data_IF_256371280309
#
_entry.id   IF_256371280309
#
_cell.length_a   1.000
_cell.length_b   1.000
_cell.length_c   1.000
_cell.angle_alpha   90.00
_cell.angle_beta   90.00
_cell.angle_gamma   90.00
#
_symmetry.space_group_name_H-M   'P 1'
#
loop_
_entity.id
_entity.type
_entity.pdbx_description
1 polymer ?
#
# COMPACT_ATOMS: atom_id res chain seq x y z
N UNK A 1 12.15 2.03 -6.11
CA UNK A 1 11.98 3.26 -6.07
C UNK A 1 10.13 3.77 -5.75
N UNK A 2 9.97 4.60 -4.95
CA UNK A 2 8.61 5.28 -4.62
C UNK A 2 8.25 6.28 -5.98
N UNK A 3 6.88 5.85 -6.00
CA UNK A 3 6.19 6.01 -6.72
C UNK A 3 4.41 6.72 -6.20
N UNK A 4 3.54 7.70 -6.91
CA UNK A 4 2.37 7.74 -6.29
C UNK A 4 1.60 8.05 -7.94
N UNK A 5 0.23 7.54 -7.69
CA UNK A 5 -0.47 7.28 -8.20
C UNK A 5 -1.70 7.70 -7.79
N UNK A 6 -3.04 8.23 -8.41
CA UNK A 6 -4.09 8.52 -8.24
C UNK A 6 -5.09 7.41 -9.41
N UNK A 7 -5.62 6.72 -8.79
CA UNK A 7 -5.95 5.06 -9.23
C UNK A 7 -7.17 4.64 -8.15
N UNK A 8 -8.27 4.39 -8.92
CA UNK A 8 -9.70 3.69 -8.32
C UNK A 8 -10.55 4.57 -7.73
N UNK A 9 -10.29 5.98 -7.87
CA UNK A 9 -10.74 6.89 -6.96
C UNK A 9 -9.63 7.37 -6.02
N UNK A 10 -8.96 6.58 -5.40
CA UNK A 10 -7.95 7.51 -4.46
C UNK A 10 -6.73 7.53 -4.98
N UNK A 11 -5.73 7.97 -3.54
CA UNK A 11 -4.66 7.99 -3.98
C UNK A 11 -3.34 7.19 -3.48
N UNK A 12 -2.66 6.62 -4.24
CA UNK A 12 -1.64 5.68 -3.72
C UNK A 12 -0.45 5.57 -3.68
N UNK A 13 0.22 6.04 -2.50
CA UNK A 13 1.84 6.14 -2.93
C UNK A 13 2.74 4.76 -2.23
N UNK A 14 3.36 4.34 -3.23
CA UNK A 14 3.85 2.73 -3.14
C UNK A 14 5.03 2.62 -3.36
N UNK A 15 6.29 1.46 -3.13
CA UNK A 15 7.34 1.02 -3.96
C UNK A 15 7.93 0.34 -2.98
N UNK A 16 9.63 0.63 -3.11
CA UNK A 16 10.64 0.31 -2.36
C UNK A 16 11.50 1.48 -1.84
N UNK A 17 11.35 1.46 -0.92
CA UNK A 17 13.30 2.95 -0.28
C UNK A 17 13.28 2.14 0.78
N UNK A 18 14.64 2.60 1.03
CA UNK A 18 15.74 2.19 2.24
C UNK A 18 14.63 1.21 2.66
N UNK A 19 15.38 0.04 2.01
CA UNK A 19 15.31 -1.21 2.57
C UNK A 19 13.66 -1.35 3.15
N UNK A 20 12.61 -1.07 2.87
CA UNK A 20 11.16 -1.47 3.07
C UNK A 20 10.53 -0.88 1.66
N UNK A 21 9.42 -2.26 1.45
CA UNK A 21 8.52 -1.70 0.57
C UNK A 21 6.97 -0.78 1.56
N UNK A 22 6.99 -0.57 1.04
CA UNK A 22 5.53 0.16 1.56
C UNK A 22 4.67 0.72 0.50
N UNK A 23 3.40 0.36 0.78
CA UNK A 23 2.23 0.76 0.53
C UNK A 23 1.04 1.47 1.22
N UNK A 24 1.13 2.57 0.96
CA UNK A 24 -0.02 3.78 1.31
C UNK A 24 -1.37 4.19 0.53
N UNK A 25 -2.35 4.10 1.10
CA UNK A 25 -3.63 4.06 -0.25
C UNK A 25 -4.50 4.28 1.10
N UNK A 26 -4.73 5.97 0.26
CA UNK A 26 -6.19 6.73 1.02
C UNK A 26 -7.25 6.67 -0.51
N UNK A 27 -8.39 6.52 0.55
CA UNK A 27 -9.43 6.72 -0.30
C UNK A 27 -10.57 7.36 0.71
N UNK A 28 -10.99 8.48 -0.28
CA UNK A 28 -11.91 9.36 0.34
C UNK A 28 -13.49 9.05 0.70
N UNK A 29 -14.06 8.55 0.30
CA UNK A 29 -15.72 7.66 0.35
C UNK A 29 -15.86 5.95 0.66
N UNK A 30 -14.96 5.15 0.39
CA UNK A 30 -15.26 3.55 0.26
C UNK A 30 -13.93 3.72 1.03
N UNK A 31 -14.30 2.33 2.43
CA UNK A 31 -13.45 0.79 2.86
C UNK A 31 -12.33 0.76 1.73
N UNK A 32 -11.22 0.22 2.27
CA UNK A 32 -9.85 0.58 1.27
C UNK A 32 -9.05 -0.31 2.14
N UNK A 33 -7.81 -1.03 1.29
CA UNK A 33 -6.74 -1.29 1.83
C UNK A 33 -5.64 -1.30 0.95
N UNK A 34 -4.28 -1.98 1.92
CA UNK A 34 -3.23 -1.90 1.29
C UNK A 34 -1.88 -2.47 1.37
N UNK A 35 -1.48 -3.17 0.72
CA UNK A 35 -0.70 -4.54 1.18
C UNK A 35 0.90 -4.05 0.40
N UNK A 36 1.57 -4.96 1.53
CA UNK A 36 3.39 -4.80 1.19
C UNK A 36 4.04 -5.83 1.36
N UNK A 37 4.02 -6.49 0.21
CA UNK A 37 5.07 -7.99 0.19
C UNK A 37 6.56 -7.39 -0.16
N UNK A 38 7.42 -8.20 1.27
CA UNK A 38 8.27 -7.88 1.39
C UNK A 38 8.93 -9.42 1.97
N UNK A 39 9.95 -9.20 3.16
CA UNK A 39 10.44 -10.59 3.56
C UNK A 39 9.21 -11.26 4.48
N UNK A 40 7.92 -10.42 4.68
CA UNK A 40 6.89 -10.59 4.74
C UNK A 40 5.42 -10.15 4.47
N UNK A 41 4.34 -10.55 4.02
CA UNK A 41 3.13 -9.79 3.67
C UNK A 41 2.47 -9.12 4.77
N UNK A 42 2.18 -8.11 4.48
CA UNK A 42 1.53 -6.85 5.28
C UNK A 42 0.51 -6.18 4.54
N UNK A 43 -0.65 -6.69 5.64
CA UNK A 43 -2.11 -6.00 5.03
C UNK A 43 -2.55 -4.83 5.96
N UNK A 44 -3.11 -3.96 5.03
CA UNK A 44 -3.62 -3.00 6.44
C UNK A 44 -4.99 -2.51 5.57
N UNK A 45 -6.20 -2.08 6.20
CA UNK A 45 -7.26 -2.01 6.08
C UNK A 45 -7.70 -0.25 6.77
N UNK A 46 -8.48 0.78 6.00
CA UNK A 46 -8.83 1.85 6.48
C UNK A 46 -10.71 2.21 5.95
N UNK A 47 -11.10 2.50 7.08
CA UNK A 47 -11.95 3.08 6.65
C UNK A 47 -11.87 4.40 5.59
N UNK A 48 -13.14 4.87 4.97
CA UNK A 48 -13.53 5.97 4.25
C UNK A 48 -12.72 7.39 4.88
N UNK A 49 -12.31 8.02 4.04
CA UNK A 49 -11.18 9.53 4.89
C UNK A 49 -10.02 9.10 5.27
N UNK A 50 -9.76 7.95 5.42
CA UNK A 50 -8.24 7.38 6.48
C UNK A 50 -7.18 7.04 5.38
N UNK A 51 -6.06 6.67 5.79
CA UNK A 51 -5.20 6.24 4.94
C UNK A 51 -4.72 4.55 5.38
N UNK A 52 -4.58 3.69 4.90
CA UNK A 52 -4.08 2.23 5.22
C UNK A 52 -2.56 2.48 4.70
N UNK A 53 -1.97 1.92 5.39
CA UNK A 53 -0.83 2.28 5.31
C UNK A 53 0.13 0.47 5.77
N UNK A 54 0.68 -0.27 4.57
CA UNK A 54 1.02 -1.38 5.18
C UNK A 54 2.86 -1.28 4.81
N UNK A 55 3.48 -1.82 4.97
CA UNK A 55 4.97 -2.02 5.14
C UNK A 55 5.55 -2.89 5.55
N UNK A 56 6.93 -3.44 5.09
CA UNK A 56 7.32 -4.94 5.62
C UNK A 56 9.43 -4.29 4.98
N UNK A 57 10.22 -5.19 5.57
CA UNK A 57 11.08 -5.16 4.85
C UNK A 57 11.14 -5.99 3.11
N UNK A 58 12.13 -4.81 2.64
CA UNK A 58 12.46 -5.57 1.75
C UNK A 58 13.33 -6.71 1.62
N UNK A 59 12.32 -7.94 0.68
CA UNK A 59 12.88 -8.83 0.42
C UNK A 59 14.01 -8.80 -1.21
N UNK A 60 14.69 -10.15 -1.31
CA UNK A 60 16.01 -9.77 -1.96
C UNK A 60 15.12 -10.09 -4.09
N UNK A 61 14.06 -10.34 -3.56
CA UNK A 61 13.55 -10.49 -4.65
C UNK A 61 11.57 -10.33 -4.73
N UNK A 62 11.12 -10.50 -5.46
CA UNK A 62 10.13 -9.80 -5.38
C UNK A 62 9.22 -9.70 -4.33
N UNK A 63 9.25 -8.03 -4.40
CA UNK A 63 8.92 -7.10 -3.61
C UNK A 63 7.48 -6.65 -4.18
N UNK A 64 6.29 -6.38 -3.92
CA UNK A 64 5.05 -5.79 -4.25
C UNK A 64 4.21 -5.61 -3.89
N UNK A 65 3.26 -4.53 -4.16
CA UNK A 65 2.72 -3.61 -3.34
C UNK A 65 1.29 -3.98 -4.54
N UNK A 66 0.16 -3.97 -3.35
CA UNK A 66 -1.53 -3.54 -3.57
C UNK A 66 -2.44 -2.36 -3.16
N UNK A 67 -3.44 -2.24 -3.81
CA UNK A 67 -4.01 -1.16 -2.99
C UNK A 67 -5.52 -2.14 -3.65
N UNK A 68 -6.32 -1.77 -2.58
CA UNK A 68 -8.08 -2.44 -2.89
C UNK A 68 -8.67 -1.59 -2.60
N UNK A 69 -10.39 -1.57 -2.78
CA UNK A 69 -11.42 -0.31 -2.78
C UNK A 69 -12.52 -1.59 -2.14
N UNK A 70 -11.76 -1.76 -0.86
CA UNK A 70 -12.61 -3.24 -0.57
C UNK A 70 -11.51 -3.24 1.02
N UNK A 71 -12.12 -3.41 2.45
CA UNK A 71 -12.16 -4.60 3.08
C UNK A 71 -12.91 -5.97 2.74
#
# INVERSE_FOLDING_TARGET
MAAFKEIGGGEWTHGVSGGTVYSNYYHRDVCHGSTAVGKYVDRAEANAGRTSRAKAPEAWTNNQTYWRNTC
#
